data_IF_500570142530
#
_entry.id   IF_500570142530
#
_cell.length_a   1.000
_cell.length_b   1.000
_cell.length_c   1.000
_cell.angle_alpha   90.00
_cell.angle_beta   90.00
_cell.angle_gamma   90.00
#
_symmetry.space_group_name_H-M   'P 1'
#
loop_
_entity.id
_entity.type
_entity.pdbx_description
1 polymer ?
#
# COMPACT_ATOMS: atom_id res chain seq x y z
N UNK A 1 3.02 -10.56 18.52
CA UNK A 1 2.61 -8.80 18.77
C UNK A 1 1.93 -8.12 17.50
N UNK A 2 2.82 -8.26 16.12
CA UNK A 2 2.76 -7.60 14.85
C UNK A 2 1.25 -8.15 14.64
N UNK A 3 0.73 -9.29 14.62
CA UNK A 3 -0.33 -9.35 14.27
C UNK A 3 -1.52 -8.41 14.47
N UNK A 4 -1.41 -8.36 15.56
CA UNK A 4 -2.38 -6.78 16.62
C UNK A 4 -2.62 -5.56 15.26
N UNK A 5 -1.47 -5.19 14.93
CA UNK A 5 -1.53 -4.13 13.79
C UNK A 5 -2.70 -4.01 12.87
N UNK A 6 -2.86 -5.58 12.21
CA UNK A 6 -3.48 -5.82 11.17
C UNK A 6 -5.26 -5.41 11.27
N UNK A 7 -5.29 -5.97 12.41
CA UNK A 7 -6.76 -6.36 13.27
C UNK A 7 -7.55 -5.21 12.96
N UNK A 8 -7.09 -4.42 13.29
CA UNK A 8 -7.85 -2.67 13.84
C UNK A 8 -8.59 -1.98 12.38
N UNK A 9 -7.92 -3.15 11.48
CA UNK A 9 -8.89 -2.09 9.97
C UNK A 9 -10.19 -2.78 10.04
N UNK A 10 -11.21 -1.98 10.24
CA UNK A 10 -12.46 -2.31 9.81
C UNK A 10 -12.74 -2.10 8.22
N UNK A 11 -12.26 -1.37 7.73
CA UNK A 11 -11.77 -1.10 6.53
C UNK A 11 -11.69 -2.66 5.45
N UNK A 12 -11.23 -3.28 6.00
CA UNK A 12 -10.54 -4.06 5.18
C UNK A 12 -11.54 -5.47 4.96
N UNK A 13 -12.41 -5.59 5.73
CA UNK A 13 -13.28 -6.33 5.15
C UNK A 13 -14.26 -5.84 4.76
N UNK A 14 -14.33 -4.55 4.84
CA UNK A 14 -15.54 -3.75 3.59
C UNK A 14 -14.98 -3.59 2.03
N UNK A 15 -13.46 -3.43 2.42
CA UNK A 15 -13.09 -3.78 1.16
C UNK A 15 -12.70 -5.03 0.51
N UNK A 16 -12.32 -5.90 1.32
CA UNK A 16 -12.40 -7.25 0.67
C UNK A 16 -13.67 -8.09 -0.15
N UNK A 17 -15.18 -7.26 1.06
CA UNK A 17 -15.88 -7.46 0.26
C UNK A 17 -16.33 -6.94 -1.51
N UNK A 18 -15.98 -5.42 -1.20
CA UNK A 18 -15.83 -4.66 -2.17
C UNK A 18 -15.31 -4.93 -3.40
N UNK A 19 -14.01 -5.34 -3.46
CA UNK A 19 -13.15 -5.61 -4.29
C UNK A 19 -13.97 -6.89 -5.11
N UNK A 20 -14.21 -7.77 -4.45
CA UNK A 20 -15.32 -8.73 -5.14
C UNK A 20 -16.14 -8.55 -6.80
N UNK A 21 -16.89 -7.63 -5.53
CA UNK A 21 -18.07 -7.09 -6.48
C UNK A 21 -17.36 -6.00 -7.69
N UNK A 22 -16.84 -5.29 -7.16
CA UNK A 22 -16.42 -4.16 -8.75
C UNK A 22 -15.90 -4.79 -9.59
N UNK A 23 -15.55 -6.60 -9.54
CA UNK A 23 -14.85 -7.04 -10.36
C UNK A 23 -15.85 -7.99 -11.20
N UNK A 24 -17.02 -8.03 -10.82
CA UNK A 24 -18.59 -8.57 -10.94
C UNK A 24 -18.73 -7.96 -12.36
N UNK A 25 -18.66 -6.44 -11.19
CA UNK A 25 -19.63 -4.97 -11.98
C UNK A 25 -19.09 -4.98 -13.34
N UNK A 26 -18.30 -4.88 -13.59
CA UNK A 26 -17.53 -4.24 -15.22
C UNK A 26 -17.90 -5.46 -15.88
N UNK A 27 -18.54 -4.77 -16.75
CA UNK A 27 -19.52 -5.64 -17.93
C UNK A 27 -18.36 -6.64 -18.49
N UNK A 28 -18.84 -7.67 -18.74
CA UNK A 28 -18.46 -9.00 -19.02
C UNK A 28 -17.54 -8.52 -20.63
N UNK A 29 -17.00 -8.08 -20.48
CA UNK A 29 -15.72 -7.50 -21.52
C UNK A 29 -15.14 -8.51 -22.02
N UNK A 30 -15.34 -9.43 -22.93
CA UNK A 30 -15.02 -10.74 -23.15
C UNK A 30 -13.54 -10.68 -23.41
N UNK A 31 -12.92 -11.92 -22.90
CA UNK A 31 -11.29 -12.27 -22.93
C UNK A 31 -10.99 -11.66 -23.89
N UNK A 32 -11.22 -11.49 -25.01
CA UNK A 32 -10.29 -11.08 -26.37
C UNK A 32 -9.96 -9.86 -26.16
N UNK A 33 -10.90 -8.83 -25.07
CA UNK A 33 -10.71 -7.82 -25.11
C UNK A 33 -9.86 -6.78 -23.98
N UNK A 34 -9.20 -8.04 -22.80
CA UNK A 34 -8.81 -7.99 -22.43
C UNK A 34 -7.03 -7.70 -22.36
N UNK A 35 -6.89 -7.96 -23.77
CA UNK A 35 -5.58 -7.37 -24.54
C UNK A 35 -5.70 -6.46 -24.69
N UNK A 36 -6.12 -5.34 -23.85
CA UNK A 36 -6.00 -3.93 -23.97
C UNK A 36 -4.28 -3.93 -23.55
N UNK A 37 -3.58 -3.20 -24.75
CA UNK A 37 -1.80 -3.52 -25.09
C UNK A 37 -1.55 -2.57 -23.49
N UNK A 38 -0.67 -3.08 -22.65
CA UNK A 38 -0.51 -2.93 -21.67
C UNK A 38 0.62 -1.87 -22.30
N UNK A 39 0.73 -0.44 -21.13
CA UNK A 39 1.83 0.03 -22.01
C UNK A 39 3.16 -0.98 -21.86
N UNK A 40 4.06 0.15 -22.94
CA UNK A 40 5.50 -0.58 -22.29
C UNK A 40 5.93 0.51 -20.90
N UNK A 41 6.64 -0.30 -20.06
CA UNK A 41 7.15 0.57 -19.01
C UNK A 41 8.34 1.48 -19.25
N UNK A 42 8.06 2.55 -18.34
CA UNK A 42 8.84 3.45 -18.32
C UNK A 42 10.65 3.08 -18.30
N UNK A 43 11.05 3.92 -18.76
CA UNK A 43 12.61 3.38 -18.74
C UNK A 43 13.29 3.69 -17.21
N UNK A 44 14.15 2.94 -16.73
CA UNK A 44 14.55 3.01 -15.56
C UNK A 44 15.27 4.32 -15.00
N UNK A 45 15.28 4.81 -14.36
CA UNK A 45 16.02 6.13 -13.93
C UNK A 45 17.21 5.77 -13.71
N UNK A 46 18.30 6.47 -13.86
CA UNK A 46 19.55 6.44 -13.68
C UNK A 46 20.06 6.34 -12.03
N UNK A 47 21.00 5.45 -12.04
CA UNK A 47 21.49 4.62 -10.69
C UNK A 47 22.20 6.81 -10.40
N UNK A 48 22.74 7.50 -11.14
CA UNK A 48 23.29 8.32 -10.82
C UNK A 48 22.29 9.40 -10.06
N UNK A 49 21.17 9.21 -10.75
CA UNK A 49 20.23 10.40 -10.11
C UNK A 49 19.60 9.87 -9.00
N UNK A 50 19.31 8.78 -8.63
CA UNK A 50 18.84 8.08 -7.52
C UNK A 50 19.90 8.31 -6.40
N UNK A 51 21.01 8.12 -6.62
CA UNK A 51 22.18 8.26 -5.46
C UNK A 51 21.92 9.81 -4.96
N UNK A 52 21.93 10.59 -6.57
CA UNK A 52 22.03 12.01 -5.47
C UNK A 52 21.09 12.49 -4.79
N UNK A 53 20.02 12.04 -5.30
CA UNK A 53 18.51 12.32 -4.34
C UNK A 53 18.82 11.70 -2.85
N UNK A 54 19.37 10.35 -2.94
CA UNK A 54 19.69 10.06 -1.26
C UNK A 54 20.54 10.57 -0.82
N UNK A 55 21.67 11.13 -1.51
CA UNK A 55 22.77 12.07 -1.06
C UNK A 55 22.08 12.93 -0.37
N UNK A 56 21.30 13.79 -0.99
CA UNK A 56 20.50 15.08 -0.63
C UNK A 56 19.69 15.07 0.47
N UNK A 57 19.10 13.74 0.94
CA UNK A 57 18.03 13.74 2.04
C UNK A 57 18.62 13.87 3.59
N UNK A 58 17.81 14.72 4.30
CA UNK A 58 17.87 14.95 5.18
C UNK A 58 17.94 13.54 6.20
N UNK A 59 19.08 13.44 7.52
CA UNK A 59 19.44 12.31 8.12
C UNK A 59 17.96 11.77 8.92
N UNK A 60 17.27 12.49 9.13
CA UNK A 60 15.53 12.00 9.59
C UNK A 60 15.07 11.04 8.85
N UNK A 61 15.27 11.35 7.62
CA UNK A 61 14.89 10.59 6.31
C UNK A 61 15.13 9.04 6.82
N UNK A 62 16.17 8.59 6.91
CA UNK A 62 17.04 7.60 7.44
C UNK A 62 16.35 6.62 8.58
N UNK A 63 15.72 5.57 8.43
CA UNK A 63 14.77 5.12 9.46
C UNK A 63 15.29 3.69 10.01
N UNK A 64 15.64 3.46 8.89
CA UNK A 64 16.64 2.07 9.39
C UNK A 64 17.98 2.01 8.82
N UNK A 65 19.33 0.98 9.46
CA UNK A 65 20.22 1.10 8.43
C UNK A 65 20.23 -0.22 9.21
N UNK A 66 20.62 -1.26 8.16
CA UNK A 66 21.59 -3.16 8.51
C UNK A 66 22.87 -2.59 8.36
N UNK A 67 23.06 -2.86 10.22
CA UNK A 67 24.39 -2.66 10.23
C UNK A 67 25.78 -3.35 9.95
N UNK A 68 25.42 -4.57 9.48
CA UNK A 68 26.61 -5.57 8.86
C UNK A 68 25.77 -6.23 7.60
N UNK A 69 25.10 -5.14 6.99
CA UNK A 69 24.66 -5.38 5.51
C UNK A 69 24.27 -4.19 4.75
N UNK A 70 23.66 -3.96 3.40
CA UNK A 70 23.64 -3.20 2.67
C UNK A 70 22.44 -2.61 2.68
N UNK A 71 21.27 -2.68 3.54
CA UNK A 71 19.87 -1.95 3.28
C UNK A 71 19.85 -1.02 4.25
N UNK A 72 19.24 -0.09 3.57
CA UNK A 72 19.10 1.32 4.37
C UNK A 72 17.23 1.77 4.28
N UNK A 73 16.63 1.87 4.80
CA UNK A 73 15.03 2.22 4.58
C UNK A 73 14.78 4.01 4.95
N UNK A 74 14.76 4.23 3.78
CA UNK A 74 14.36 5.80 4.10
C UNK A 74 12.67 6.26 3.72
N UNK A 75 12.49 7.06 4.35
CA UNK A 75 11.11 8.12 4.20
C UNK A 75 11.13 9.24 3.76
N UNK A 76 10.49 9.30 3.15
CA UNK A 76 10.60 10.61 2.16
C UNK A 76 9.48 11.13 1.40
N UNK A 77 9.35 12.96 1.53
CA UNK A 77 7.81 13.21 0.61
C UNK A 77 8.36 13.07 -1.02
N UNK A 78 7.52 12.95 -1.69
CA UNK A 78 7.47 13.11 -3.03
C UNK A 78 8.49 14.28 -3.77
N UNK A 79 8.36 15.24 -3.13
CA UNK A 79 9.34 16.34 -3.65
C UNK A 79 10.76 16.45 -3.35
N UNK A 80 10.81 15.50 -2.22
CA UNK A 80 12.37 14.98 -1.77
C UNK A 80 13.04 14.01 -3.05
N UNK A 81 12.31 13.07 -3.69
CA UNK A 81 12.94 12.07 -4.06
C UNK A 81 11.99 11.99 -5.95
N UNK A 82 11.99 12.84 -6.40
CA UNK A 82 11.23 12.78 -7.52
C UNK A 82 11.56 11.71 -8.89
N UNK A 83 13.01 11.31 -9.13
CA UNK A 83 13.47 10.74 -9.56
C UNK A 83 13.34 8.85 -8.91
N UNK A 84 13.62 9.03 -7.76
CA UNK A 84 13.09 7.29 -7.07
C UNK A 84 11.42 7.70 -6.89
N UNK A 85 10.89 8.26 -6.74
CA UNK A 85 9.37 8.31 -7.02
C UNK A 85 8.80 7.59 -8.05
N UNK A 86 9.50 8.29 -9.66
CA UNK A 86 9.31 7.59 -10.96
C UNK A 86 9.93 5.85 -11.04
N UNK A 87 10.87 6.13 -10.28
CA UNK A 87 11.23 4.51 -9.85
C UNK A 87 10.91 3.71 -9.37
N UNK A 88 10.31 4.02 -8.35
CA UNK A 88 9.12 3.24 -7.48
C UNK A 88 7.86 3.06 -7.96
N UNK A 89 7.23 4.28 -8.87
CA UNK A 89 6.04 3.72 -9.83
C UNK A 89 6.08 2.96 -11.25
N UNK A 90 7.52 2.85 -11.72
CA UNK A 90 7.75 1.93 -12.15
C UNK A 90 8.14 0.49 -11.82
N UNK A 91 8.53 0.13 -10.82
CA UNK A 91 8.98 -1.24 -10.04
C UNK A 91 7.92 -1.72 -9.43
N UNK A 92 6.64 -0.74 -8.80
CA UNK A 92 5.44 -1.12 -8.67
C UNK A 92 4.91 -1.89 -9.74
N UNK A 93 4.21 -0.76 -10.56
CA UNK A 93 3.88 -1.31 -11.98
C UNK A 93 4.19 -2.83 -12.67
N UNK A 94 5.65 -2.82 -12.79
CA UNK A 94 6.41 -4.26 -12.91
C UNK A 94 5.69 -5.04 -11.91
N UNK A 95 5.71 -4.86 -10.42
CA UNK A 95 5.89 -5.98 -9.73
C UNK A 95 4.25 -6.22 -9.74
N UNK A 96 3.86 -5.56 -9.83
CA UNK A 96 1.88 -5.60 -9.69
C UNK A 96 1.35 -6.67 -10.97
N UNK A 97 2.26 -6.10 -12.32
CA UNK A 97 1.94 -6.79 -13.32
C UNK A 97 2.15 -8.56 -13.19
N UNK A 98 3.02 -8.93 -12.33
CA UNK A 98 3.44 -10.61 -12.34
C UNK A 98 2.34 -11.31 -11.78
N UNK A 99 1.60 -10.47 -10.89
CA UNK A 99 -0.14 -11.06 -9.93
C UNK A 99 -0.99 -10.33 -10.64
N UNK A 100 -1.12 -9.82 -12.13
CA UNK A 100 -2.50 -9.80 -12.53
C UNK A 100 -3.11 -8.52 -11.72
N UNK A 101 -1.97 -7.81 -11.39
CA UNK A 101 -2.77 -6.21 -9.96
C UNK A 101 -2.06 -4.86 -10.78
N UNK A 102 -1.73 -5.01 -11.90
CA UNK A 102 -1.08 -4.07 -12.57
C UNK A 102 -1.87 -2.92 -13.27
N UNK A 103 -1.84 -1.95 -13.46
CA UNK A 103 -2.41 -0.81 -13.78
C UNK A 103 -2.88 -0.79 -15.06
N UNK A 104 -1.79 -1.57 -15.87
CA UNK A 104 -1.28 -1.28 -17.41
C UNK A 104 -1.03 -0.33 -17.70
N UNK A 105 -0.39 0.95 -16.77
CA UNK A 105 0.32 2.27 -17.08
C UNK A 105 1.99 1.75 -17.31
N UNK A 106 2.55 2.62 -18.45
CA UNK A 106 3.79 2.73 -18.05
C UNK A 106 4.59 3.11 -17.13
N UNK A 107 3.71 3.44 -15.97
CA UNK A 107 4.08 3.85 -14.57
C UNK A 107 3.30 3.95 -13.52
N UNK A 108 3.21 3.55 -12.64
CA UNK A 108 1.95 3.33 -11.50
C UNK A 108 2.17 4.51 -10.33
N UNK A 109 1.85 5.70 -10.78
CA UNK A 109 1.54 6.88 -10.24
C UNK A 109 -0.13 7.43 -10.16
N UNK A 110 -0.36 8.28 -9.13
CA UNK A 110 -1.56 8.59 -8.59
C UNK A 110 -1.47 9.66 -8.15
N UNK A 111 -2.75 10.76 -8.18
CA UNK A 111 -2.81 11.55 -7.30
C UNK A 111 -2.05 11.93 -5.82
N UNK A 112 -2.24 10.45 -5.30
CA UNK A 112 -1.98 10.25 -3.69
C UNK A 112 -0.80 10.18 -3.89
N UNK A 113 0.07 10.05 -4.84
CA UNK A 113 1.36 9.95 -4.57
C UNK A 113 2.21 11.30 -4.36
N UNK A 114 1.59 12.54 -4.26
CA UNK A 114 2.40 13.69 -4.40
C UNK A 114 1.91 14.39 -2.83
N UNK A 115 1.28 13.55 -1.73
CA UNK A 115 1.12 14.09 -0.75
C UNK A 115 1.03 13.13 0.49
N UNK A 116 1.04 11.81 -0.07
CA UNK A 116 1.92 10.66 0.92
C UNK A 116 3.12 10.20 0.97
N UNK A 117 3.49 9.82 2.01
CA UNK A 117 5.13 9.42 1.91
C UNK A 117 5.31 8.45 1.40
N UNK A 118 6.99 8.37 1.19
CA UNK A 118 7.04 7.00 0.53
C UNK A 118 8.08 6.40 1.27
N UNK A 119 8.00 5.17 1.96
CA UNK A 119 8.70 4.43 3.04
C UNK A 119 9.64 3.91 1.59
N UNK A 120 11.40 3.26 1.20
CA UNK A 120 11.28 2.63 0.71
C UNK A 120 13.02 1.81 1.05
N UNK A 121 12.94 0.48 0.68
CA UNK A 121 14.31 -0.38 1.08
C UNK A 121 15.12 -0.03 0.27
N UNK A 122 16.17 0.53 0.23
CA UNK A 122 17.39 0.74 -0.55
C UNK A 122 18.60 -0.20 -0.59
N UNK A 123 18.76 -0.81 -1.33
CA UNK A 123 20.08 -1.75 -1.79
C UNK A 123 21.67 -0.83 -1.69
N UNK A 124 22.77 -0.55 -1.00
CA UNK A 124 23.34 0.32 -0.95
C UNK A 124 24.52 -0.04 -2.26
N UNK A 125 24.83 -1.71 -2.21
CA UNK A 125 25.54 -2.29 -2.97
C UNK A 125 25.32 -2.28 -4.49
N UNK A 126 24.27 -2.66 -5.00
CA UNK A 126 23.80 -3.12 -6.20
C UNK A 126 22.89 -1.75 -6.51
N UNK A 127 22.77 -0.48 -5.64
CA UNK A 127 22.47 0.97 -5.44
C UNK A 127 20.97 0.53 -6.57
N UNK A 128 19.71 -0.66 -5.79
CA UNK A 128 18.73 -0.81 -5.78
C UNK A 128 17.56 -0.62 -5.40
N UNK A 129 16.55 -0.30 -5.50
CA UNK A 129 15.24 -0.13 -4.88
C UNK A 129 14.54 -1.52 -4.75
N UNK A 130 15.02 -2.02 -3.65
CA UNK A 130 14.13 -3.40 -2.96
C UNK A 130 12.87 -3.92 -2.88
N UNK A 131 12.04 -2.49 -2.36
CA UNK A 131 10.50 -2.79 -2.29
C UNK A 131 10.41 -1.27 -1.58
N UNK A 132 8.79 -1.00 -1.73
CA UNK A 132 8.30 0.18 -0.92
C UNK A 132 6.81 0.15 -0.31
N UNK A 133 6.92 0.97 0.31
CA UNK A 133 5.25 1.38 0.90
C UNK A 133 5.16 2.78 0.79
N UNK A 134 3.49 2.98 0.56
CA UNK A 134 3.11 4.60 0.21
C UNK A 134 2.30 4.23 1.55
N UNK A 135 2.71 5.63 2.26
CA UNK A 135 1.95 5.64 3.75
C UNK A 135 1.79 7.34 4.00
N UNK A 136 -0.01 7.10 4.28
CA UNK A 136 -0.83 8.31 4.77
C UNK A 136 -0.99 8.90 5.71
N UNK A 137 -0.07 9.89 6.20
CA UNK A 137 -0.39 10.38 7.38
C UNK A 137 -1.53 11.41 7.57
N UNK A 138 -2.49 10.37 8.34
CA UNK A 138 -4.01 10.65 8.29
C UNK A 138 -4.16 12.05 9.01
N UNK A 139 -3.42 12.42 10.32
CA UNK A 139 -4.32 13.60 10.44
C UNK A 139 -3.71 14.95 10.03
N UNK A 140 -2.63 14.62 8.75
CA UNK A 140 -2.50 15.71 8.03
C UNK A 140 -3.31 16.12 6.94
N UNK A 141 -3.47 14.94 6.60
CA UNK A 141 -4.19 14.28 5.01
C UNK A 141 -5.58 15.02 5.13
N UNK A 142 -6.27 14.94 6.17
CA UNK A 142 -7.67 14.91 6.58
C UNK A 142 -7.39 16.45 6.72
N UNK A 143 -7.00 16.72 7.44
CA UNK A 143 -6.83 18.34 7.50
C UNK A 143 -6.64 19.42 6.29
N UNK A 144 -5.84 18.55 5.36
CA UNK A 144 -5.75 19.54 4.48
C UNK A 144 -6.52 19.10 3.38
N UNK A 145 -6.86 17.68 2.83
CA UNK A 145 -7.49 17.47 1.40
C UNK A 145 -9.30 16.57 2.19
N UNK A 146 -8.88 16.66 3.69
CA UNK A 146 -10.74 15.47 3.84
C UNK A 146 -10.36 14.57 3.52
N UNK A 147 -11.58 13.81 3.63
CA UNK A 147 -11.65 11.88 3.46
C UNK A 147 -10.97 11.54 1.59
N UNK A 148 -11.40 13.10 1.25
CA UNK A 148 -11.29 12.51 -0.37
C UNK A 148 -9.48 12.66 -0.62
N UNK A 149 -8.56 13.34 0.13
CA UNK A 149 -7.43 12.69 0.54
C UNK A 149 -7.13 11.72 0.52
N UNK A 150 -7.59 11.15 1.60
CA UNK A 150 -7.31 9.06 1.78
C UNK A 150 -7.58 8.56 0.27
N UNK A 151 -6.36 7.33 0.16
CA UNK A 151 -7.13 6.32 -0.95
C UNK A 151 -7.98 5.53 -0.59
N UNK A 152 -8.56 5.71 0.53
CA UNK A 152 -9.93 4.40 1.06
C UNK A 152 -10.71 5.57 0.96
N UNK A 153 -10.86 6.70 0.98
CA UNK A 153 -11.61 7.07 0.79
C UNK A 153 -12.98 7.17 -0.37
N UNK A 154 -11.71 6.39 -1.42
CA UNK A 154 -12.64 6.04 -2.73
C UNK A 154 -13.61 5.00 -2.74
N UNK A 155 -13.45 4.42 -1.80
CA UNK A 155 -14.08 3.19 -1.69
C UNK A 155 -14.66 3.19 -0.14
N UNK A 156 -14.60 3.95 0.65
CA UNK A 156 -15.44 3.79 2.06
C UNK A 156 -15.98 4.96 2.42
N UNK A 157 -16.89 5.40 3.13
CA UNK A 157 -17.39 6.46 3.89
C UNK A 157 -17.02 5.83 5.47
N UNK A 158 -16.79 7.31 6.28
CA UNK A 158 -16.34 6.76 7.34
C UNK A 158 -17.23 7.78 8.47
N UNK A 159 -17.38 7.21 9.75
CA UNK A 159 -18.38 7.35 10.42
C UNK A 159 -17.08 9.02 11.53
N UNK A 160 -17.81 9.74 11.86
CA UNK A 160 -16.96 10.72 13.22
C UNK A 160 -16.38 9.51 13.75
N UNK A 161 -16.92 8.62 14.38
CA UNK A 161 -16.19 8.29 15.32
C UNK A 161 -15.13 7.17 14.70
N UNK A 162 -15.10 6.74 13.45
CA UNK A 162 -14.07 6.11 12.69
C UNK A 162 -13.03 7.07 12.37
N UNK A 163 -13.47 8.39 12.18
CA UNK A 163 -12.58 9.80 11.66
C UNK A 163 -11.79 9.88 12.77
N UNK A 164 -11.90 9.72 14.12
CA UNK A 164 -11.12 10.08 15.58
C UNK A 164 -10.22 8.83 15.77
N UNK A 165 -10.27 7.84 14.94
CA UNK A 165 -9.33 6.47 14.85
C UNK A 165 -8.15 6.96 13.80
N UNK A 166 -8.84 7.44 12.96
CA UNK A 166 -7.86 7.73 11.59
C UNK A 166 -7.08 8.94 11.29
N UNK A 167 -7.42 9.86 12.42
CA UNK A 167 -6.73 10.87 13.12
C UNK A 167 -5.64 10.58 13.85
N UNK A 168 -4.94 9.42 14.27
CA UNK A 168 -4.42 8.93 14.84
C UNK A 168 -3.55 7.32 13.80
N UNK A 169 -3.82 7.72 12.67
CA UNK A 169 -3.19 6.56 11.69
C UNK A 169 -2.49 6.38 10.88
N UNK A 170 -1.60 5.78 10.09
CA UNK A 170 -1.06 5.83 9.01
C UNK A 170 -2.04 5.08 8.05
N UNK A 171 -2.30 5.47 6.53
CA UNK A 171 -3.02 4.39 5.45
C UNK A 171 -1.75 4.04 4.89
N UNK A 172 -1.64 2.66 4.93
CA UNK A 172 -0.99 1.97 3.75
C UNK A 172 -1.11 0.97 2.98
N UNK A 173 -0.41 1.15 2.08
CA UNK A 173 -0.95 0.61 0.27
C UNK A 173 0.60 0.95 -0.40
N UNK A 174 0.26 0.39 -1.75
CA UNK A 174 1.10 0.22 -3.04
C UNK A 174 2.48 -0.63 -2.91
N UNK A 175 2.12 -1.67 -1.21
CA UNK A 175 3.43 -2.22 -0.75
C UNK A 175 3.85 -3.19 -2.13
N UNK A 176 5.12 -3.01 -2.32
CA UNK A 176 5.38 -3.93 -2.79
C UNK A 176 7.04 -4.70 -2.71
N UNK A 177 7.57 -6.04 -3.04
CA UNK A 177 9.30 -6.09 -2.95
C UNK A 177 9.37 -6.71 -4.34
N UNK A 178 9.93 -6.30 -5.08
CA UNK A 178 10.63 -6.31 -6.59
C UNK A 178 10.78 -8.04 -6.49
N UNK A 179 10.33 -8.80 -7.80
CA UNK A 179 10.61 -10.24 -7.83
C UNK A 179 11.79 -10.80 -7.43
N UNK A 180 13.00 -10.46 -7.94
CA UNK A 180 14.57 -10.50 -7.35
C UNK A 180 14.84 -10.71 -5.71
N UNK A 181 13.95 -9.77 -4.98
CA UNK A 181 13.78 -10.07 -3.76
C UNK A 181 13.00 -10.76 -2.68
N UNK A 182 12.06 -10.77 -3.23
CA UNK A 182 10.84 -11.50 -2.38
C UNK A 182 11.10 -13.08 -2.03
N UNK A 183 12.29 -13.97 -2.56
CA UNK A 183 12.91 -15.15 -1.76
C UNK A 183 13.88 -14.48 -0.60
N UNK A 184 13.74 -13.33 -0.42
CA UNK A 184 14.34 -13.25 0.66
C UNK A 184 13.83 -12.66 1.96
N UNK A 185 13.64 -13.19 3.05
CA UNK A 185 12.67 -13.16 3.90
C UNK A 185 12.96 -11.53 5.01
N UNK A 186 14.17 -11.38 4.88
CA UNK A 186 15.00 -9.90 5.67
C UNK A 186 14.38 -8.76 4.88
N UNK A 187 13.69 -9.07 3.61
CA UNK A 187 13.76 -7.57 2.60
C UNK A 187 12.40 -7.26 3.57
N UNK A 188 11.59 -7.84 3.42
CA UNK A 188 10.11 -7.41 4.24
C UNK A 188 10.41 -6.79 5.73
N UNK A 189 11.07 -7.59 6.30
CA UNK A 189 11.03 -7.49 7.81
C UNK A 189 11.84 -6.26 8.14
N UNK A 190 12.82 -5.88 7.08
CA UNK A 190 13.15 -4.56 7.10
C UNK A 190 12.36 -3.88 6.82
N UNK A 191 11.59 -3.50 5.73
CA UNK A 191 10.72 -2.73 5.37
C UNK A 191 9.57 -1.91 6.43
N UNK A 192 9.40 -3.50 7.57
CA UNK A 192 8.82 -3.53 8.76
C UNK A 192 9.02 -2.30 10.28
N UNK A 193 10.52 -2.89 10.34
CA UNK A 193 11.50 -2.00 11.11
C UNK A 193 11.51 -0.75 10.45
N UNK A 194 11.53 -0.49 9.37
CA UNK A 194 11.29 0.86 8.52
C UNK A 194 9.81 1.75 9.11
N UNK A 195 8.96 1.12 9.18
CA UNK A 195 7.35 1.18 9.60
C UNK A 195 7.42 1.47 11.17
N UNK A 196 8.54 0.50 11.71
CA UNK A 196 7.98 0.64 13.00
C UNK A 196 9.15 1.55 13.73
N UNK A 197 10.44 2.23 13.30
CA UNK A 197 10.87 3.56 13.44
C UNK A 197 9.93 4.70 13.20
N UNK A 198 9.50 4.80 12.02
CA UNK A 198 8.70 6.17 11.78
C UNK A 198 7.78 6.24 13.14
N UNK A 199 7.10 5.19 13.04
CA UNK A 199 5.69 5.39 14.36
C UNK A 199 6.55 5.39 15.50
N UNK A 200 7.95 5.10 16.09
CA UNK A 200 8.55 5.22 17.09
C UNK A 200 8.94 6.73 17.49
N UNK A 201 9.18 7.28 16.45
CA UNK A 201 9.84 8.97 15.62
C UNK A 201 8.23 9.36 16.20
N UNK A 202 6.98 8.93 15.69
CA UNK A 202 5.93 9.56 15.98
C UNK A 202 4.61 9.06 16.62
N UNK A 203 4.71 9.11 17.75
CA UNK A 203 4.41 8.50 18.77
C UNK A 203 2.41 8.67 18.99
N UNK A 204 2.08 9.68 17.76
CA UNK A 204 0.60 10.22 18.29
C UNK A 204 0.04 8.61 17.05
N UNK A 205 0.71 8.44 16.19
CA UNK A 205 -0.14 7.33 15.35
C UNK A 205 -0.14 6.09 15.92
N UNK A 206 -0.61 5.86 16.05
CA UNK A 206 -1.60 4.08 16.94
C UNK A 206 -1.89 2.83 15.88
N UNK A 207 -2.58 3.29 14.72
CA UNK A 207 -2.76 2.36 13.80
C UNK A 207 -2.18 2.73 12.82
N UNK A 208 -2.07 1.03 12.01
CA UNK A 208 -1.82 1.14 10.58
C UNK A 208 -3.07 0.68 10.17
N UNK A 209 -3.65 1.41 8.80
CA UNK A 209 -4.61 0.50 8.02
C UNK A 209 -4.66 0.46 7.05
N UNK A 210 -5.61 0.03 5.57
CA UNK A 210 -5.19 -0.25 4.51
C UNK A 210 -5.93 -1.19 3.64
N UNK A 211 -5.99 -1.37 2.36
CA UNK A 211 -6.73 -2.32 2.16
C UNK A 211 -5.93 -3.22 1.06
N UNK A 212 -6.47 -5.03 1.71
CA UNK A 212 -5.86 -5.94 1.02
C UNK A 212 -6.55 -6.43 -0.32
N UNK A 213 -6.20 -6.74 -1.75
CA UNK A 213 -7.11 -7.57 -2.31
C UNK A 213 -6.50 -8.98 -2.15
N UNK A 214 -7.75 -9.90 -2.35
CA UNK A 214 -7.54 -11.64 -2.86
C UNK A 214 -7.50 -11.52 -3.77
N UNK A 215 -6.38 -12.66 -4.13
CA UNK A 215 -6.23 -12.58 -5.93
C UNK A 215 -7.17 -13.86 -6.36
N UNK A 216 -7.54 -13.32 -7.60
CA UNK A 216 -8.52 -14.09 -8.23
C UNK A 216 -8.58 -15.63 -8.91
N UNK A 217 -7.20 -15.93 -7.98
CA UNK A 217 -6.41 -17.52 -8.34
C UNK A 217 -7.10 -18.28 -7.41
N UNK A 218 -7.27 -17.47 -5.89
CA UNK A 218 -8.11 -18.53 -5.17
C UNK A 218 -9.73 -18.73 -5.65
N UNK A 219 -10.16 -19.95 -5.45
CA UNK A 219 -11.56 -20.41 -5.66
C UNK A 219 -12.79 -19.60 -4.89
N UNK A 220 -13.87 -19.62 -5.06
CA UNK A 220 -15.14 -18.50 -4.30
C UNK A 220 -15.18 -19.28 -2.96
N UNK A 221 -14.78 -20.81 -3.02
CA UNK A 221 -15.00 -21.15 -2.14
C UNK A 221 -14.03 -20.68 -0.94
N UNK A 222 -12.54 -20.49 -1.25
CA UNK A 222 -11.04 -19.99 -0.69
C UNK A 222 -11.49 -18.88 0.01
N UNK A 223 -12.03 -18.14 -0.67
CA UNK A 223 -12.35 -16.87 -0.62
C UNK A 223 -13.45 -16.58 0.42
N UNK A 224 -14.33 -17.29 -0.14
CA UNK A 224 -15.29 -16.88 1.20
C UNK A 224 -14.98 -17.68 2.65
N UNK A 225 -14.00 -19.27 2.79
CA UNK A 225 -13.64 -19.49 4.21
C UNK A 225 -12.84 -17.87 4.77
N UNK A 226 -11.56 -17.19 3.39
CA UNK A 226 -10.61 -16.22 4.34
C UNK A 226 -11.67 -15.54 4.84
N UNK A 227 -12.43 -14.96 4.05
CA UNK A 227 -13.45 -14.09 4.67
C UNK A 227 -14.79 -14.24 5.82
N UNK A 228 -15.01 -15.49 6.11
CA UNK A 228 -15.71 -16.01 7.18
C UNK A 228 -14.76 -15.99 8.68
N UNK A 229 -13.36 -16.39 8.30
CA UNK A 229 -12.47 -16.83 9.24
C UNK A 229 -12.41 -15.38 9.73
N UNK A 230 -11.81 -14.20 8.76
CA UNK A 230 -11.59 -13.07 9.29
C UNK A 230 -12.67 -12.23 10.17
N UNK A 231 -14.04 -12.64 9.90
CA UNK A 231 -15.15 -11.99 10.58
C UNK A 231 -15.84 -12.64 11.80
N UNK A 232 -15.02 -14.24 11.84
CA UNK A 232 -15.45 -14.54 13.10
C UNK A 232 -14.27 -13.96 14.34
N UNK A 233 -13.16 -13.89 13.57
CA UNK A 233 -11.81 -13.85 14.67
C UNK A 233 -10.95 -12.77 14.77
N UNK A 234 -11.41 -11.26 13.83
CA UNK A 234 -10.37 -10.70 13.57
C UNK A 234 -11.61 -9.16 13.52
N UNK A 235 -12.75 -9.43 13.47
CA UNK A 235 -13.65 -8.61 13.61
C UNK A 235 -13.37 -7.69 15.03
N UNK A 236 -13.47 -5.90 14.66
CA UNK A 236 -13.36 -5.22 15.79
C UNK A 236 -15.04 -4.83 15.79
N UNK A 237 -15.20 -5.00 17.10
CA UNK A 237 -17.00 -4.58 17.06
C UNK A 237 -17.12 -2.94 17.12
N UNK A 238 -16.16 -2.50 17.66
CA UNK A 238 -16.49 -0.99 17.86
C UNK A 238 -16.29 -0.27 16.74
N UNK A 239 -15.66 -0.58 15.51
CA UNK A 239 -15.34 -0.21 14.03
C UNK A 239 -16.13 -0.53 13.45
N UNK A 240 -16.69 -1.96 13.34
CA UNK A 240 -17.21 -2.65 12.30
C UNK A 240 -18.16 -1.82 11.47
N UNK A 241 -19.28 -1.25 11.99
CA UNK A 241 -20.43 -0.25 11.33
C UNK A 241 -19.86 0.94 11.26
N UNK A 242 -18.95 1.29 11.65
CA UNK A 242 -18.65 3.11 11.36
C UNK A 242 -17.50 3.21 9.81
N UNK A 243 -17.37 1.84 9.32
CA UNK A 243 -16.81 2.41 7.93
C UNK A 243 -17.52 1.04 7.04
N UNK A 244 -17.84 1.86 6.00
CA UNK A 244 -18.81 1.47 5.13
C UNK A 244 -18.69 1.82 3.55
N UNK A 245 -18.56 0.31 2.89
CA UNK A 245 -18.40 0.33 1.85
C UNK A 245 -19.68 0.78 0.61
N UNK A 246 -19.02 1.93 -0.65
CA UNK A 246 -20.21 2.46 -1.49
C UNK A 246 -19.93 1.73 -2.31
N UNK A 247 -19.49 0.89 -2.48
CA UNK A 247 -20.01 -0.43 -3.22
C UNK A 247 -19.91 -1.99 -2.51
N UNK A 248 -20.57 -2.01 -1.61
CA UNK A 248 -21.03 -3.72 -0.95
C UNK A 248 -21.04 -5.08 -1.46
N UNK A 249 -20.85 -6.03 -1.64
CA UNK A 249 -21.07 -6.97 -2.56
C UNK A 249 -22.23 -7.25 -2.05
N UNK A 250 -23.18 -8.28 -3.39
CA UNK A 250 -24.27 -8.14 -2.82
C UNK A 250 -24.10 -9.92 -2.43
N UNK A 251 -25.12 -10.14 -1.59
CA UNK A 251 -25.52 -12.00 -0.94
C UNK A 251 -24.82 -12.77 -1.99
N UNK A 252 -25.37 -12.77 -3.00
CA UNK A 252 -25.54 -13.91 -3.74
C UNK A 252 -23.85 -13.83 -4.12
N UNK A 253 -22.87 -13.45 -3.66
CA UNK A 253 -21.43 -12.82 -4.68
C UNK A 253 -20.56 -13.73 -3.30
N UNK A 254 -21.34 -13.79 -1.99
CA UNK A 254 -20.67 -14.59 -0.76
C UNK A 254 -21.04 -16.21 -0.83
#
# INVERSE_FOLDING_TARGET
TLGKYYIVDPGLRTYLLGKSYEKSRRPHVHKKDRKAKMAALTSPVSVQDMQAEIDALPPECLHARQENGDWDVYVADALQIPNILIEIGRLREYTFRQVGEGSGNACDLDTYDNHYKHLFLWDRTHQKIVGAYRMGETDKILARYGVKGLYNGEYFSFSPAALRVLDRSLEMGRAFIVPEYQKRPLALGFIWEGIGQFMARNHHYRYLFGTVSISRDYTNLSRALIVSYLKAHEMEPVLVNEVRAYNPPRKADL
#
